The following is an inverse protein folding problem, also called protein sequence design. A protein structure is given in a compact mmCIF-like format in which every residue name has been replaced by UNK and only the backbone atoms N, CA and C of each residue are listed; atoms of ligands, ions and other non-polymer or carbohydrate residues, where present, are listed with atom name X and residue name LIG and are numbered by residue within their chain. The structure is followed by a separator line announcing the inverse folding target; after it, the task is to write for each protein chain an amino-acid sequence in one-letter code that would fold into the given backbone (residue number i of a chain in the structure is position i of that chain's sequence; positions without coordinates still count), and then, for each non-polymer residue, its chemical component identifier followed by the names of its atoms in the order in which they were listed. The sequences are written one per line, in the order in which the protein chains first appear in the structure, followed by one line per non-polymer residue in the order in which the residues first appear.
data_IF_361360704576
#
_entry.id   IF_361360704576
#
_cell.length_a   1.000
_cell.length_b   1.000
_cell.length_c   1.000
_cell.angle_alpha   90.00
_cell.angle_beta   90.00
_cell.angle_gamma   90.00
#
_symmetry.space_group_name_H-M   'P 1'
#
loop_
_entity.id
_entity.type
_entity.pdbx_description
1 polymer ?
2 non-polymer ?
3 non-polymer ?
4 water ?
#
# COMPACT_ATOMS: atom_id res chain seq x y z
N UNK A 1 8.79 11.15 1.90
CA UNK A 1 10.21 10.67 1.72
C UNK A 1 10.37 9.18 1.98
N UNK A 2 11.50 8.62 1.55
CA UNK A 2 11.61 7.17 1.62
C UNK A 2 11.59 6.62 3.08
N UNK A 3 12.17 7.33 4.04
CA UNK A 3 12.12 6.87 5.44
C UNK A 3 10.66 6.87 5.99
N UNK A 4 9.88 7.93 5.79
CA UNK A 4 8.45 7.93 6.19
C UNK A 4 7.75 6.75 5.51
N UNK A 5 8.05 6.55 4.22
CA UNK A 5 7.34 5.49 3.50
C UNK A 5 7.72 4.12 4.10
N UNK A 6 8.92 4.01 4.65
CA UNK A 6 9.32 2.73 5.27
C UNK A 6 8.54 2.47 6.57
N UNK A 7 8.31 3.53 7.37
CA UNK A 7 7.46 3.37 8.59
C UNK A 7 6.03 3.01 8.23
N UNK A 8 5.49 3.72 7.27
CA UNK A 8 4.14 3.44 6.82
C UNK A 8 3.98 1.95 6.41
N UNK A 9 4.89 1.50 5.56
CA UNK A 9 4.88 0.12 5.08
C UNK A 9 5.10 -0.84 6.24
N UNK A 10 6.09 -0.58 7.13
CA UNK A 10 6.33 -1.53 8.27
C UNK A 10 5.05 -1.73 9.10
N UNK A 11 4.36 -0.64 9.37
CA UNK A 11 3.21 -0.70 10.27
C UNK A 11 2.02 -1.30 9.57
N UNK A 12 1.67 -0.79 8.39
CA UNK A 12 0.56 -1.32 7.56
C UNK A 12 0.69 -2.85 7.33
N UNK A 13 1.89 -3.27 7.07
CA UNK A 13 2.26 -4.64 6.78
C UNK A 13 2.00 -5.59 7.90
N UNK A 14 1.85 -5.10 9.14
CA UNK A 14 1.56 -5.99 10.29
C UNK A 14 0.14 -6.59 10.25
N UNK A 15 -0.67 -6.21 9.27
CA UNK A 15 -2.00 -6.77 9.13
C UNK A 15 -2.11 -7.84 8.01
N UNK A 16 -1.01 -8.07 7.31
CA UNK A 16 -0.99 -9.01 6.21
C UNK A 16 -1.32 -10.41 6.69
N UNK A 17 -0.71 -10.83 7.80
CA UNK A 17 -0.96 -12.23 8.20
C UNK A 17 -2.45 -12.55 8.51
N UNK A 18 -3.15 -11.60 9.11
CA UNK A 18 -4.56 -11.82 9.48
C UNK A 18 -5.48 -11.69 8.26
N UNK A 19 -4.92 -11.18 7.17
CA UNK A 19 -5.70 -10.97 5.92
C UNK A 19 -5.50 -12.06 4.87
N UNK A 20 -4.61 -13.03 5.12
CA UNK A 20 -4.26 -13.97 4.07
C UNK A 20 -5.40 -14.91 3.72
N UNK A 21 -6.04 -15.46 4.73
CA UNK A 21 -7.03 -16.45 4.53
C UNK A 21 -8.19 -15.92 3.72
N UNK A 22 -8.64 -14.71 4.03
CA UNK A 22 -9.81 -14.22 3.32
C UNK A 22 -9.52 -13.72 1.90
N UNK A 23 -8.26 -13.38 1.65
CA UNK A 23 -7.84 -12.89 0.33
C UNK A 23 -7.29 -13.95 -0.61
N UNK A 24 -6.97 -15.14 -0.10
CA UNK A 24 -6.26 -16.11 -0.95
C UNK A 24 -4.78 -15.77 -1.19
N UNK A 25 -4.20 -14.83 -0.44
CA UNK A 25 -2.82 -14.43 -0.70
C UNK A 25 -1.83 -15.40 -0.02
N UNK A 26 -1.46 -16.45 -0.76
CA UNK A 26 -0.47 -17.48 -0.36
C UNK A 26 0.84 -16.83 0.05
N UNK A 27 1.58 -17.47 0.96
CA UNK A 27 2.91 -16.94 1.32
C UNK A 27 3.81 -17.04 0.09
N UNK A 28 3.53 -18.00 -0.79
CA UNK A 28 4.31 -18.11 -2.04
C UNK A 28 4.01 -17.02 -3.03
N UNK A 29 2.95 -16.24 -2.86
CA UNK A 29 2.84 -15.03 -3.70
C UNK A 29 3.59 -13.84 -2.98
N UNK A 30 3.29 -13.64 -1.70
CA UNK A 30 3.97 -12.60 -0.88
C UNK A 30 4.16 -13.06 0.54
N UNK A 31 5.42 -13.18 0.95
CA UNK A 31 5.82 -13.74 2.26
C UNK A 31 5.74 -12.64 3.32
N UNK A 32 6.39 -11.51 3.07
CA UNK A 32 6.42 -10.41 4.00
C UNK A 32 5.95 -9.21 3.17
N UNK A 33 5.10 -8.39 3.74
CA UNK A 33 4.62 -7.21 3.00
C UNK A 33 5.71 -6.28 2.53
N UNK A 34 6.82 -6.20 3.26
CA UNK A 34 7.93 -5.33 2.82
C UNK A 34 8.46 -5.63 1.38
N UNK A 35 8.35 -6.90 0.96
CA UNK A 35 8.78 -7.31 -0.38
C UNK A 35 7.96 -6.61 -1.47
N UNK A 36 6.79 -6.10 -1.12
CA UNK A 36 6.03 -5.22 -2.06
C UNK A 36 7.01 -4.31 -2.81
N UNK A 37 8.01 -3.75 -2.14
CA UNK A 37 8.88 -2.75 -2.72
C UNK A 37 10.09 -3.29 -3.50
N UNK A 38 10.28 -4.59 -3.49
CA UNK A 38 11.44 -5.16 -4.17
C UNK A 38 11.35 -4.98 -5.68
N UNK A 39 12.51 -4.78 -6.28
CA UNK A 39 12.73 -4.75 -7.72
C UNK A 39 12.17 -5.96 -8.43
N UNK A 40 12.15 -7.09 -7.73
CA UNK A 40 11.80 -8.38 -8.26
C UNK A 40 10.35 -8.84 -7.90
N UNK A 41 9.54 -7.97 -7.26
CA UNK A 41 8.17 -8.32 -6.98
C UNK A 41 7.24 -7.61 -7.93
N UNK A 42 6.50 -8.36 -8.73
CA UNK A 42 5.46 -7.72 -9.52
C UNK A 42 4.13 -7.58 -8.79
N UNK A 43 3.59 -6.36 -8.79
CA UNK A 43 2.35 -6.06 -8.09
C UNK A 43 1.20 -6.29 -9.07
N UNK A 44 0.63 -7.51 -9.08
CA UNK A 44 -0.31 -7.85 -10.14
C UNK A 44 -1.46 -8.79 -9.73
N UNK A 45 -1.32 -9.53 -8.64
CA UNK A 45 -2.35 -10.53 -8.32
C UNK A 45 -3.62 -9.97 -7.79
N UNK A 46 -4.74 -10.44 -8.31
CA UNK A 46 -6.00 -10.05 -7.72
C UNK A 46 -5.99 -10.28 -6.19
N UNK A 47 -5.47 -11.44 -5.78
CA UNK A 47 -5.46 -11.75 -4.35
C UNK A 47 -4.74 -10.65 -3.52
N UNK A 48 -3.72 -10.00 -4.07
CA UNK A 48 -3.03 -8.91 -3.37
C UNK A 48 -3.94 -7.71 -3.27
N UNK A 49 -4.71 -7.46 -4.32
CA UNK A 49 -5.75 -6.42 -4.21
C UNK A 49 -6.78 -6.71 -3.15
N UNK A 50 -7.25 -7.98 -3.06
CA UNK A 50 -8.19 -8.30 -1.99
C UNK A 50 -7.53 -8.09 -0.62
N UNK A 51 -6.28 -8.52 -0.49
CA UNK A 51 -5.50 -8.35 0.78
C UNK A 51 -5.38 -6.91 1.19
N UNK A 52 -5.06 -6.05 0.22
CA UNK A 52 -4.92 -4.59 0.51
C UNK A 52 -6.24 -4.00 0.97
N UNK A 53 -7.38 -4.48 0.40
CA UNK A 53 -8.65 -4.02 0.92
C UNK A 53 -8.84 -4.42 2.36
N UNK A 54 -8.56 -5.71 2.65
CA UNK A 54 -8.65 -6.25 4.03
C UNK A 54 -7.79 -5.41 4.99
N UNK A 55 -6.55 -5.15 4.58
CA UNK A 55 -5.58 -4.48 5.43
C UNK A 55 -6.01 -3.06 5.62
N UNK A 56 -6.36 -2.39 4.53
CA UNK A 56 -6.85 -1.01 4.67
C UNK A 56 -8.05 -0.82 5.61
N UNK A 57 -8.99 -1.73 5.54
CA UNK A 57 -10.22 -1.57 6.30
C UNK A 57 -9.96 -1.70 7.80
N UNK A 58 -8.91 -2.42 8.15
CA UNK A 58 -8.45 -2.53 9.55
C UNK A 58 -8.14 -1.16 10.14
N UNK A 59 -7.59 -0.28 9.30
CA UNK A 59 -7.18 1.07 9.70
C UNK A 59 -8.16 2.15 9.18
N UNK A 60 -9.30 1.73 8.61
CA UNK A 60 -10.28 2.66 7.97
C UNK A 60 -9.69 3.54 6.89
N UNK A 61 -8.77 2.95 6.13
CA UNK A 61 -8.05 3.72 5.12
C UNK A 61 -8.76 3.75 3.81
N UNK A 62 -9.82 2.94 3.70
CA UNK A 62 -10.71 3.01 2.53
C UNK A 62 -12.08 3.47 2.93
N UNK A 63 -12.78 4.08 1.98
CA UNK A 63 -14.15 4.54 2.20
C UNK A 63 -15.06 3.47 1.60
N UNK A 64 -16.36 3.75 1.63
CA UNK A 64 -17.32 2.72 1.34
C UNK A 64 -17.40 2.48 -0.17
N UNK A 65 -16.69 3.30 -0.93
CA UNK A 65 -16.51 3.08 -2.36
C UNK A 65 -15.27 2.28 -2.72
N UNK A 66 -14.64 1.68 -1.70
CA UNK A 66 -13.41 0.91 -1.85
C UNK A 66 -12.34 1.75 -2.55
N UNK A 67 -12.32 3.03 -2.17
CA UNK A 67 -11.26 3.92 -2.59
C UNK A 67 -10.64 4.53 -1.38
N UNK A 68 -9.44 5.08 -1.53
CA UNK A 68 -8.80 5.71 -0.35
C UNK A 68 -9.66 6.72 0.35
N UNK A 69 -9.61 6.72 1.68
CA UNK A 69 -10.34 7.71 2.47
C UNK A 69 -9.27 8.79 2.68
N UNK A 70 -9.42 9.97 2.03
CA UNK A 70 -8.33 10.91 2.00
C UNK A 70 -7.97 11.41 3.40
N UNK A 71 -8.98 11.79 4.18
CA UNK A 71 -8.72 12.29 5.53
C UNK A 71 -8.05 11.28 6.45
N UNK A 72 -8.52 10.05 6.41
CA UNK A 72 -7.95 9.01 7.28
C UNK A 72 -6.56 8.68 6.79
N UNK A 73 -6.34 8.68 5.46
CA UNK A 73 -5.00 8.44 4.98
C UNK A 73 -3.99 9.56 5.38
N UNK A 74 -4.41 10.83 5.30
CA UNK A 74 -3.59 11.93 5.73
C UNK A 74 -3.25 11.84 7.22
N UNK A 75 -4.26 11.55 8.06
CA UNK A 75 -4.01 11.38 9.49
C UNK A 75 -3.10 10.20 9.77
N UNK A 76 -3.26 9.12 9.02
CA UNK A 76 -2.36 7.95 9.20
C UNK A 76 -0.92 8.26 8.86
N UNK A 77 -0.70 8.89 7.71
CA UNK A 77 0.68 9.22 7.36
C UNK A 77 1.29 10.22 8.38
N UNK A 78 0.49 11.21 8.83
CA UNK A 78 0.97 12.17 9.83
C UNK A 78 1.29 11.55 11.18
N UNK A 79 0.83 10.33 11.41
CA UNK A 79 1.07 9.65 12.69
C UNK A 79 2.51 9.11 12.80
N UNK A 80 3.25 9.14 11.69
CA UNK A 80 4.64 8.71 11.68
C UNK A 80 5.60 9.85 11.76
N UNK A 81 6.82 9.55 12.20
CA UNK A 81 7.86 10.57 12.28
C UNK A 81 8.06 11.25 10.92
N UNK A 82 7.99 12.59 10.91
CA UNK A 82 8.16 13.43 9.74
C UNK A 82 7.03 13.21 8.70
N UNK A 83 5.90 12.72 9.16
CA UNK A 83 4.76 12.31 8.28
C UNK A 83 4.24 13.46 7.47
N UNK A 84 4.26 14.65 8.05
CA UNK A 84 3.76 15.81 7.33
C UNK A 84 4.43 16.08 5.99
N UNK A 85 5.67 15.64 5.81
CA UNK A 85 6.40 15.84 4.53
C UNK A 85 5.87 14.88 3.40
N UNK A 86 5.22 13.80 3.79
CA UNK A 86 4.77 12.77 2.81
C UNK A 86 3.26 12.85 2.62
N UNK A 87 2.53 13.37 3.63
CA UNK A 87 1.07 13.09 3.70
C UNK A 87 0.36 13.62 2.41
N UNK A 88 0.54 14.90 2.07
CA UNK A 88 -0.20 15.44 0.95
C UNK A 88 0.25 14.78 -0.36
N UNK A 89 1.57 14.59 -0.53
CA UNK A 89 2.16 13.93 -1.69
C UNK A 89 1.64 12.51 -1.90
N UNK A 90 1.61 11.73 -0.84
CA UNK A 90 1.14 10.35 -0.98
C UNK A 90 -0.34 10.25 -1.31
N UNK A 91 -1.13 11.12 -0.74
CA UNK A 91 -2.58 11.13 -0.99
C UNK A 91 -2.80 11.53 -2.47
N UNK A 92 -2.05 12.55 -2.92
CA UNK A 92 -2.10 12.97 -4.32
C UNK A 92 -1.73 11.84 -5.28
N UNK A 93 -0.62 11.14 -5.01
CA UNK A 93 -0.18 10.00 -5.90
C UNK A 93 -1.20 8.88 -5.96
N UNK A 94 -1.70 8.47 -4.80
CA UNK A 94 -2.64 7.37 -4.78
C UNK A 94 -3.90 7.83 -5.49
N UNK A 95 -4.38 9.04 -5.23
CA UNK A 95 -5.63 9.39 -5.89
C UNK A 95 -5.50 9.55 -7.42
N UNK A 96 -4.39 10.13 -7.90
CA UNK A 96 -4.10 10.14 -9.36
C UNK A 96 -4.09 8.72 -9.95
N UNK A 97 -3.55 7.75 -9.22
CA UNK A 97 -3.54 6.36 -9.68
C UNK A 97 -4.96 5.78 -9.70
N UNK A 98 -5.73 6.12 -8.68
CA UNK A 98 -7.13 5.72 -8.65
C UNK A 98 -7.86 6.19 -9.87
N UNK A 99 -7.70 7.47 -10.21
CA UNK A 99 -8.40 8.01 -11.35
C UNK A 99 -8.12 7.27 -12.67
N UNK A 100 -6.89 6.71 -12.82
CA UNK A 100 -6.55 5.96 -14.01
C UNK A 100 -7.27 4.61 -14.12
N UNK A 101 -7.77 4.08 -13.00
CA UNK A 101 -8.38 2.75 -12.97
C UNK A 101 -9.86 2.74 -12.59
N UNK A 102 -10.49 3.89 -12.70
CA UNK A 102 -11.86 4.03 -12.28
C UNK A 102 -12.78 3.04 -12.99
N UNK A 103 -12.45 2.75 -14.24
CA UNK A 103 -13.30 1.89 -15.11
C UNK A 103 -13.15 0.38 -14.83
N UNK A 104 -12.27 0.02 -13.91
CA UNK A 104 -12.14 -1.41 -13.54
C UNK A 104 -13.32 -1.69 -12.58
N UNK A 105 -14.19 -2.60 -12.98
CA UNK A 105 -15.38 -2.94 -12.14
C UNK A 105 -15.08 -3.90 -10.97
N UNK A 106 -14.01 -4.69 -11.10
CA UNK A 106 -13.64 -5.69 -10.04
C UNK A 106 -12.78 -4.92 -9.01
N UNK A 107 -13.34 -4.73 -7.80
CA UNK A 107 -12.63 -3.96 -6.73
C UNK A 107 -11.27 -4.51 -6.39
N UNK A 108 -11.09 -5.85 -6.35
CA UNK A 108 -9.83 -6.39 -5.99
C UNK A 108 -8.78 -6.11 -7.06
N UNK A 109 -9.19 -6.32 -8.33
CA UNK A 109 -8.31 -6.05 -9.45
C UNK A 109 -7.99 -4.58 -9.52
N UNK A 110 -8.97 -3.74 -9.31
CA UNK A 110 -8.73 -2.28 -9.34
C UNK A 110 -7.65 -1.88 -8.33
N UNK A 111 -7.82 -2.36 -7.12
CA UNK A 111 -6.89 -1.99 -6.06
C UNK A 111 -5.48 -2.46 -6.32
N UNK A 112 -5.31 -3.66 -6.87
CA UNK A 112 -3.92 -4.07 -7.21
C UNK A 112 -3.32 -3.27 -8.37
N UNK A 113 -4.13 -2.88 -9.35
CA UNK A 113 -3.65 -1.98 -10.41
C UNK A 113 -3.25 -0.60 -9.87
N UNK A 114 -4.06 -0.08 -8.95
CA UNK A 114 -3.73 1.21 -8.28
C UNK A 114 -2.42 1.08 -7.50
N UNK A 115 -2.26 -0.06 -6.84
CA UNK A 115 -1.07 -0.32 -6.07
C UNK A 115 0.17 -0.39 -6.93
N UNK A 116 0.10 -1.04 -8.11
CA UNK A 116 1.24 -1.11 -9.04
C UNK A 116 1.61 0.29 -9.55
N UNK A 117 0.61 1.10 -9.83
CA UNK A 117 0.76 2.49 -10.29
C UNK A 117 1.44 3.36 -9.23
N UNK A 118 1.02 3.12 -7.97
CA UNK A 118 1.54 3.85 -6.84
C UNK A 118 3.04 3.48 -6.67
N UNK A 119 3.41 2.20 -6.80
CA UNK A 119 4.79 1.74 -6.69
C UNK A 119 5.63 2.40 -7.74
N UNK A 120 5.12 2.41 -8.98
CA UNK A 120 5.77 3.01 -10.11
C UNK A 120 5.99 4.49 -9.87
N UNK A 121 4.91 5.19 -9.51
CA UNK A 121 5.00 6.66 -9.35
C UNK A 121 5.88 7.08 -8.12
N UNK A 122 5.88 6.24 -7.08
CA UNK A 122 6.72 6.46 -5.89
C UNK A 122 8.16 6.29 -6.29
N UNK A 123 8.45 5.25 -7.08
CA UNK A 123 9.84 5.04 -7.56
C UNK A 123 10.28 6.25 -8.37
N UNK A 124 9.42 6.67 -9.29
CA UNK A 124 9.66 7.83 -10.16
C UNK A 124 9.90 9.11 -9.41
N UNK A 125 9.21 9.32 -8.27
CA UNK A 125 9.23 10.53 -7.41
C UNK A 125 10.31 10.50 -6.34
N UNK A 126 10.99 9.37 -6.29
CA UNK A 126 12.10 9.17 -5.45
C UNK A 126 11.77 8.87 -4.02
N UNK A 127 10.52 8.48 -3.70
CA UNK A 127 10.14 8.23 -2.33
C UNK A 127 9.92 6.73 -2.03
N UNK A 128 10.21 5.88 -2.99
CA UNK A 128 10.09 4.41 -2.76
C UNK A 128 11.23 3.91 -1.86
N UNK A 129 10.91 3.23 -0.75
CA UNK A 129 12.01 2.78 0.12
C UNK A 129 12.57 1.46 -0.36
N UNK A 130 13.76 1.14 0.09
CA UNK A 130 14.30 -0.16 -0.22
C UNK A 130 13.74 -1.14 0.80
N UNK A 131 13.75 -2.43 0.45
CA UNK A 131 13.26 -3.44 1.37
C UNK A 131 14.05 -3.38 2.68
N UNK A 132 15.35 -3.14 2.58
CA UNK A 132 16.24 -3.06 3.79
C UNK A 132 15.82 -1.97 4.73
N UNK A 133 15.32 -0.87 4.18
CA UNK A 133 14.87 0.26 5.04
C UNK A 133 13.59 -0.06 5.80
N UNK A 134 12.69 -0.83 5.18
CA UNK A 134 11.50 -1.30 5.83
C UNK A 134 11.84 -2.26 6.96
N UNK A 135 12.81 -3.13 6.67
CA UNK A 135 13.22 -4.15 7.61
C UNK A 135 13.84 -3.48 8.80
N UNK A 136 14.59 -2.40 8.55
CA UNK A 136 15.25 -1.66 9.64
C UNK A 136 14.24 -1.11 10.64
N UNK A 137 12.99 -0.90 10.23
CA UNK A 137 11.91 -0.35 11.12
C UNK A 137 10.84 -1.35 11.54
N UNK A 138 11.02 -2.61 11.21
CA UNK A 138 9.94 -3.55 11.47
C UNK A 138 9.50 -3.75 12.97
N UNK A 139 10.48 -3.64 13.85
CA UNK A 139 10.31 -3.72 15.31
C UNK A 139 9.39 -2.65 15.95
N UNK A 140 9.25 -1.49 15.28
CA UNK A 140 8.61 -0.32 15.91
C UNK A 140 7.15 -0.51 16.15
N UNK A 141 6.70 0.05 17.29
CA UNK A 141 5.28 0.20 17.63
C UNK A 141 4.61 -1.15 17.96
X LIG B 1 -11.62 -14.96 -0.49
X LIG C 1 -14.25 -10.19 -11.05
X LIG D 1 -3.62 -7.62 14.18
X LIG E 1 -6.89 1.90 -4.24
X LIG E 1 -6.04 2.20 -3.37
X LIG E 1 -4.81 1.32 -3.20
X LIG E 1 -3.65 1.98 -2.45
X LIG E 1 -2.34 1.25 -2.72
X LIG E 1 -1.66 0.69 -1.47
X LIG E 1 -0.20 0.30 -1.67
X LIG E 1 0.46 -0.23 -0.39
X LIG E 1 1.94 0.14 -0.32
X LIG E 1 2.53 0.57 1.03
X LIG E 1 1.56 0.90 2.17
X LIG E 1 0.80 2.00 2.11
X LIG E 1 -0.14 2.40 3.15
X LIG E 1 -1.47 2.22 3.08
X LIG E 1 -2.17 1.55 1.92
X LIG E 1 -3.06 2.55 1.21
X LIG E 1 -4.52 2.14 1.31
X LIG F 1 -14.48 1.07 6.84
#
# INVERSE_FOLDING_TARGET
TAEVMSHVTAHFGKTLEECREESGLSVDILDEFKHFWSDDFDVVHRELGCAIICMSNKFSLMDDDVRMHHVNMDEYIKSFPNGQVLAEKMVKLIHNCEKQFDTETDDCTRVVKVAACFKEDSRKEGIAPEVAMVEAVIEKY
MG MG
MG MG
MG MG
B7M O C16 C15 C14 C13 C12 C11 C10 C9 C8 C7 C6 C5 C4 C3 C2 C1
MG MG
#
